data_IF_736907287540
#
_entry.id   IF_736907287540
#
_cell.length_a   1.000
_cell.length_b   1.000
_cell.length_c   1.000
_cell.angle_alpha   90.00
_cell.angle_beta   90.00
_cell.angle_gamma   90.00
#
_symmetry.space_group_name_H-M   'P 1'
#
loop_
_entity.id
_entity.type
_entity.pdbx_description
1 polymer ?
#
# COMPACT_ATOMS: atom_id res chain seq x y z
N UNK A 1 11.80 -7.73 60.88
CA UNK A 1 11.43 -7.01 59.56
C UNK A 1 12.26 -6.41 58.78
N UNK A 2 12.47 -7.00 57.90
CA UNK A 2 13.78 -6.13 57.27
C UNK A 2 12.76 -6.12 56.11
N UNK A 3 13.23 -4.39 55.55
CA UNK A 3 12.57 -3.02 54.88
C UNK A 3 12.60 -3.66 53.54
N UNK A 4 11.88 -3.95 52.75
CA UNK A 4 11.98 -4.82 51.23
C UNK A 4 11.98 -2.99 50.46
N UNK A 5 13.75 -3.09 50.02
CA UNK A 5 14.40 -2.33 48.64
C UNK A 5 13.12 -1.98 47.92
N UNK A 6 12.92 -0.76 47.22
CA UNK A 6 12.10 -0.39 46.20
C UNK A 6 12.92 -1.04 44.82
N UNK A 7 12.25 -2.59 44.61
CA UNK A 7 12.43 -2.83 43.26
C UNK A 7 12.68 -1.65 42.25
N UNK A 8 13.48 -1.26 41.25
CA UNK A 8 13.72 -0.78 40.39
C UNK A 8 12.74 -1.08 39.59
N UNK A 9 11.85 -0.23 39.14
CA UNK A 9 10.86 -0.68 38.23
C UNK A 9 11.48 -1.18 36.69
N UNK A 10 12.38 -0.56 36.56
CA UNK A 10 13.58 -1.59 35.05
C UNK A 10 12.99 -2.90 35.63
N UNK A 11 13.54 -3.53 36.61
CA UNK A 11 13.63 -5.13 36.72
C UNK A 11 12.00 -5.86 36.68
N UNK A 12 11.39 -5.36 36.18
CA UNK A 12 9.99 -5.78 35.70
C UNK A 12 10.26 -6.42 33.96
N UNK A 13 10.25 -7.76 33.87
CA UNK A 13 10.40 -8.13 32.36
C UNK A 13 8.46 -8.20 32.18
N UNK A 14 8.09 -7.16 31.44
CA UNK A 14 7.03 -7.38 30.67
C UNK A 14 6.49 -5.85 30.96
N UNK A 15 7.10 -4.99 31.44
CA UNK A 15 6.53 -3.53 31.29
C UNK A 15 6.95 -2.98 30.11
N UNK A 16 6.83 -3.26 28.83
CA UNK A 16 7.76 -2.30 27.91
C UNK A 16 6.13 -1.25 26.99
N UNK A 17 6.60 -0.41 27.26
CA UNK A 17 5.68 0.83 27.28
C UNK A 17 5.39 0.31 25.93
N UNK A 18 4.56 0.20 24.91
CA UNK A 18 4.41 0.42 24.02
C UNK A 18 4.06 1.83 24.01
N UNK A 19 4.76 2.08 23.15
CA UNK A 19 4.90 4.15 22.19
C UNK A 19 5.15 5.34 23.49
N UNK A 20 6.81 5.21 22.91
CA UNK A 20 7.11 6.79 23.12
C UNK A 20 7.95 7.15 21.94
N UNK A 21 6.86 7.53 20.65
CA UNK A 21 7.39 8.83 19.82
C UNK A 21 6.50 9.92 20.77
N UNK A 22 6.90 10.83 20.75
CA UNK A 22 6.30 12.27 20.84
C UNK A 22 4.51 11.83 20.20
N UNK A 23 3.63 12.51 20.63
CA UNK A 23 2.36 12.99 19.88
C UNK A 23 2.82 13.99 18.35
N UNK A 24 3.79 14.74 18.58
CA UNK A 24 4.17 15.30 17.43
C UNK A 24 4.42 14.55 16.60
N UNK A 25 5.60 13.04 16.96
CA UNK A 25 6.22 12.56 16.49
C UNK A 25 5.35 11.79 15.08
N UNK A 26 4.65 11.01 16.26
CA UNK A 26 3.16 10.13 15.68
C UNK A 26 2.25 10.66 14.93
N UNK A 27 2.15 12.00 14.67
CA UNK A 27 1.62 12.84 14.02
C UNK A 27 2.09 13.11 12.70
N UNK A 28 3.68 13.53 12.49
CA UNK A 28 4.52 13.81 11.69
C UNK A 28 4.65 12.09 10.46
N UNK A 29 4.53 11.38 11.17
CA UNK A 29 4.52 10.15 10.87
C UNK A 29 3.00 9.63 9.98
N UNK A 30 2.12 9.86 10.70
CA UNK A 30 0.47 9.60 9.78
C UNK A 30 0.60 10.26 8.60
N UNK A 31 0.89 12.13 9.00
CA UNK A 31 0.87 12.49 7.60
C UNK A 31 1.67 11.86 6.26
N UNK A 32 2.72 11.57 6.99
CA UNK A 32 3.97 11.31 5.89
C UNK A 32 3.08 9.76 4.96
N UNK A 33 2.94 9.06 5.89
CA UNK A 33 2.16 7.91 5.56
C UNK A 33 0.57 8.17 4.63
N UNK A 34 0.19 9.02 5.39
CA UNK A 34 -1.35 9.76 3.91
C UNK A 34 -0.49 10.12 2.74
N UNK A 35 0.73 10.78 2.69
CA UNK A 35 1.34 11.59 1.79
C UNK A 35 1.51 10.39 0.71
N UNK A 36 2.21 9.28 1.36
CA UNK A 36 2.81 8.29 0.46
C UNK A 36 1.45 7.50 -0.71
N UNK A 37 0.56 7.34 0.43
CA UNK A 37 -0.59 6.76 -0.25
C UNK A 37 -1.15 7.83 -0.93
N UNK A 38 -1.33 8.31 -1.16
CA UNK A 38 -2.79 9.95 -2.24
C UNK A 38 -1.60 9.75 -3.36
N UNK A 39 -0.10 9.90 -2.91
CA UNK A 39 0.86 10.01 -4.30
C UNK A 39 0.83 8.80 -5.27
N UNK A 40 0.78 7.54 -4.19
CA UNK A 40 0.81 6.28 -5.08
C UNK A 40 -0.05 6.15 -5.26
N UNK A 41 -1.67 6.43 -5.29
CA UNK A 41 -2.84 6.29 -5.55
C UNK A 41 -3.16 7.50 -7.15
N UNK A 42 -2.28 8.70 -7.19
CA UNK A 42 -2.15 9.00 -8.44
C UNK A 42 -1.62 8.84 -9.61
N UNK A 43 -0.82 8.06 -9.08
CA UNK A 43 0.63 7.33 -10.24
C UNK A 43 -0.41 6.30 -10.18
N UNK A 44 -0.91 5.69 -9.58
CA UNK A 44 -1.82 3.86 -10.34
C UNK A 44 -3.19 4.86 -11.03
N UNK A 45 -3.73 5.93 -10.63
CA UNK A 45 -4.78 6.45 -11.38
C UNK A 45 -4.32 7.19 -13.20
N UNK A 46 -3.14 7.47 -13.11
CA UNK A 46 -2.52 8.19 -13.99
C UNK A 46 -2.02 7.06 -15.00
N UNK A 47 -1.59 5.81 -14.43
CA UNK A 47 -1.16 4.94 -15.19
C UNK A 47 -2.57 3.90 -15.66
N UNK A 48 -3.70 4.14 -15.08
CA UNK A 48 -4.69 3.41 -15.43
C UNK A 48 -5.14 4.79 -17.01
N UNK A 49 -5.47 5.79 -16.66
CA UNK A 49 -5.69 6.29 -17.70
C UNK A 49 -5.58 6.77 -18.78
N UNK A 50 -3.46 6.61 -18.67
CA UNK A 50 -2.56 6.72 -19.76
C UNK A 50 -2.96 4.90 -20.62
N UNK A 51 -3.31 4.10 -20.04
CA UNK A 51 -3.72 2.64 -20.54
C UNK A 51 -5.30 2.63 -20.56
N UNK A 52 -5.97 3.64 -21.25
CA UNK A 52 -7.65 3.20 -20.92
C UNK A 52 -8.23 3.05 -22.62
N UNK A 53 -7.22 3.26 -23.24
CA UNK A 53 -7.09 2.31 -24.45
C UNK A 53 -7.18 1.14 -24.51
N UNK A 54 -5.98 0.52 -24.11
CA UNK A 54 -5.53 -1.03 -23.18
C UNK A 54 -7.08 -1.67 -22.52
N UNK A 55 -7.14 -0.87 -21.61
CA UNK A 55 -8.49 -1.27 -20.29
C UNK A 55 -10.04 -1.55 -21.43
N UNK A 56 -10.00 -0.78 -22.22
CA UNK A 56 -11.41 -0.97 -23.33
C UNK A 56 -11.61 -1.96 -24.00
N UNK A 57 -10.23 -2.39 -24.91
CA UNK A 57 -10.03 -3.39 -25.51
C UNK A 57 -10.34 -4.56 -25.05
N UNK A 58 -9.83 -4.82 -23.69
CA UNK A 58 -9.65 -6.02 -22.60
C UNK A 58 -10.81 -5.98 -21.62
N UNK A 59 -11.76 -5.15 -21.85
CA UNK A 59 -13.38 -4.93 -21.78
C UNK A 59 -13.81 -5.45 -22.49
N UNK A 60 -13.62 -4.90 -23.83
CA UNK A 60 -14.50 -5.79 -25.21
C UNK A 60 -14.66 -6.96 -24.97
N UNK A 61 -13.39 -7.81 -24.99
CA UNK A 61 -12.99 -8.98 -24.85
C UNK A 61 -13.48 -9.90 -23.84
N UNK A 62 -13.74 -9.31 -22.78
CA UNK A 62 -14.68 -9.94 -21.40
C UNK A 62 -15.82 -9.90 -21.83
N UNK A 63 -16.39 -8.91 -22.54
CA UNK A 63 -17.93 -9.07 -22.87
C UNK A 63 -18.29 -10.05 -23.49
N UNK A 64 -17.18 -10.75 -24.60
CA UNK A 64 -17.51 -11.91 -25.76
C UNK A 64 -17.33 -13.43 -25.04
N UNK A 65 -16.05 -13.10 -24.59
CA UNK A 65 -15.30 -14.79 -23.75
C UNK A 65 -15.77 -14.68 -22.48
N UNK A 66 -16.33 -14.15 -21.48
CA UNK A 66 -16.86 -13.93 -20.13
C UNK A 66 -15.24 -14.02 -19.32
N UNK A 67 -14.26 -15.12 -19.65
CA UNK A 67 -13.35 -14.82 -19.08
C UNK A 67 -11.70 -14.27 -19.96
N UNK A 68 -11.03 -13.61 -19.14
CA UNK A 68 -9.83 -13.56 -19.89
C UNK A 68 -8.31 -14.32 -19.46
N UNK A 69 -7.56 -15.54 -20.04
CA UNK A 69 -6.48 -15.51 -19.32
C UNK A 69 -5.43 -14.84 -19.19
N UNK A 70 -4.13 -14.81 -18.00
CA UNK A 70 -3.51 -14.37 -17.96
C UNK A 70 -2.37 -14.07 -19.27
N UNK A 71 -2.38 -15.34 -19.95
CA UNK A 71 -1.74 -14.91 -21.41
C UNK A 71 -2.39 -13.88 -22.56
N UNK A 72 -3.63 -14.03 -22.92
CA UNK A 72 -4.60 -13.58 -23.90
C UNK A 72 -4.26 -11.95 -22.86
N UNK A 73 -4.51 -11.91 -22.08
CA UNK A 73 -4.39 -10.09 -21.49
C UNK A 73 -2.87 -9.56 -21.66
N UNK A 74 -1.47 -10.32 -21.33
CA UNK A 74 -0.34 -10.06 -22.23
C UNK A 74 -0.34 -9.94 -23.74
N UNK A 75 -1.25 -10.60 -24.40
CA UNK A 75 -1.10 -10.29 -26.11
C UNK A 75 -1.86 -9.19 -26.29
N UNK A 76 -2.82 -8.42 -25.37
CA UNK A 76 -3.59 -7.50 -25.62
C UNK A 76 -2.82 -6.25 -25.39
N UNK A 77 -1.84 -6.78 -24.11
CA UNK A 77 -1.30 -5.25 -23.86
C UNK A 77 0.25 -5.48 -24.42
N UNK A 78 1.05 -6.40 -24.89
CA UNK A 78 1.86 -6.14 -25.92
C UNK A 78 1.57 -5.40 -27.62
N UNK A 79 0.30 -6.07 -27.84
CA UNK A 79 -0.54 -4.89 -29.32
C UNK A 79 -0.50 -3.75 -29.18
N UNK A 80 -0.60 -3.01 -27.73
CA UNK A 80 -0.87 -2.01 -27.61
C UNK A 80 0.34 -0.74 -27.58
N UNK A 81 1.17 -1.64 -27.16
CA UNK A 81 2.86 -1.11 -26.94
C UNK A 81 3.56 -0.96 -28.26
N UNK A 82 3.09 -1.54 -29.15
CA UNK A 82 3.24 -1.67 -31.09
C UNK A 82 2.70 -0.79 -31.96
N UNK A 83 1.52 -0.12 -31.19
CA UNK A 83 1.03 0.61 -31.82
C UNK A 83 1.17 2.20 -31.45
N UNK A 84 2.19 2.50 -30.46
CA UNK A 84 2.08 3.86 -30.20
C UNK A 84 3.70 3.85 -30.03
#
# INVERSE_FOLDING_TARGET
>A
YLKGEPTAQFLQPGLRKSGEYSEETARIIDEEVRKIIDKQYEVALDILKDKQGLLKKAAQVLLQKEKISGSELEEIIASDRQSS
#
